data_IF_410047523413
#
_entry.id   IF_410047523413
#
_cell.length_a   1.000
_cell.length_b   1.000
_cell.length_c   1.000
_cell.angle_alpha   90.00
_cell.angle_beta   90.00
_cell.angle_gamma   90.00
#
_symmetry.space_group_name_H-M   'P 1'
#
loop_
_entity.id
_entity.type
_entity.pdbx_description
1 polymer ?
#
# COMPACT_ATOMS: atom_id res chain seq x y z
N UNK A 1 -11.13 -18.88 2.40
CA UNK A 1 -10.41 -17.87 3.39
C UNK A 1 -8.89 -18.08 3.70
N UNK A 2 -8.83 -19.53 4.47
CA UNK A 2 -7.96 -19.88 5.00
C UNK A 2 -7.38 -20.61 4.02
N UNK A 3 -5.82 -20.94 3.53
CA UNK A 3 -5.53 -21.59 2.15
C UNK A 3 -5.15 -22.98 2.50
N UNK A 4 -5.01 -23.21 4.36
CA UNK A 4 -4.83 -24.94 5.03
C UNK A 4 -6.15 -25.74 5.26
N UNK A 5 -7.59 -24.68 4.86
CA UNK A 5 -8.28 -25.56 4.91
C UNK A 5 -9.26 -25.34 3.60
N UNK A 6 -10.23 -26.65 3.08
CA UNK A 6 -11.23 -26.59 1.64
C UNK A 6 -11.77 -24.96 1.29
N UNK A 7 -12.62 -25.03 0.74
CA UNK A 7 -13.44 -23.74 0.78
C UNK A 7 -14.81 -24.45 0.65
N UNK A 8 -15.08 -23.59 2.00
CA UNK A 8 -16.60 -23.96 2.30
C UNK A 8 -17.57 -22.64 2.43
N UNK A 9 -18.94 -22.96 2.99
CA UNK A 9 -19.62 -21.63 3.39
C UNK A 9 -19.34 -20.64 4.64
N UNK A 10 -18.04 -21.39 5.20
CA UNK A 10 -17.69 -20.64 6.77
C UNK A 10 -16.28 -20.41 6.44
N UNK A 11 -15.86 -20.61 4.87
CA UNK A 11 -14.32 -20.48 4.61
C UNK A 11 -13.71 -20.43 3.30
N UNK A 12 -14.49 -19.13 2.77
CA UNK A 12 -14.59 -18.19 1.40
C UNK A 12 -14.10 -16.81 1.53
N UNK A 13 -13.75 -16.33 0.84
CA UNK A 13 -13.14 -15.18 0.22
C UNK A 13 -13.40 -14.43 -0.91
N UNK A 14 -14.35 -13.38 -1.26
CA UNK A 14 -14.55 -13.02 -2.81
C UNK A 14 -13.56 -11.72 -2.98
N UNK A 15 -12.76 -11.84 -3.89
CA UNK A 15 -11.55 -11.08 -4.58
C UNK A 15 -12.05 -10.39 -5.75
N UNK A 16 -11.98 -8.57 -5.62
CA UNK A 16 -12.13 -8.26 -7.23
C UNK A 16 -11.10 -8.20 -7.74
N UNK A 17 -10.90 -8.18 -8.86
CA UNK A 17 -9.46 -8.16 -9.98
C UNK A 17 -10.46 -7.64 -11.20
N UNK A 18 -9.17 -6.85 -11.65
CA UNK A 18 -9.86 -6.67 -13.50
C UNK A 18 -8.22 -6.56 -14.08
N UNK A 19 -8.39 -6.89 -15.42
CA UNK A 19 -7.25 -7.15 -15.90
C UNK A 19 -7.67 -6.02 -17.27
N UNK A 20 -6.56 -5.44 -18.22
CA UNK A 20 -6.46 -5.26 -19.43
C UNK A 20 -6.01 -6.38 -20.32
N UNK A 21 -6.32 -7.27 -21.29
CA UNK A 21 -5.79 -8.11 -21.96
C UNK A 21 -5.84 -7.86 -23.28
N UNK A 22 -4.41 -7.65 -24.10
CA UNK A 22 -4.06 -7.72 -24.93
C UNK A 22 -4.49 -8.82 -26.12
N UNK A 23 -4.67 -9.18 -27.44
CA UNK A 23 -4.63 -10.36 -28.03
C UNK A 23 -4.21 -11.50 -27.68
N UNK A 24 -2.72 -11.34 -27.65
CA UNK A 24 -1.42 -12.24 -27.57
C UNK A 24 -0.46 -11.86 -26.80
N UNK A 25 -1.15 -12.24 -25.26
CA UNK A 25 -0.30 -11.49 -24.21
C UNK A 25 1.27 -12.44 -24.13
N UNK A 26 2.13 -11.84 -23.73
CA UNK A 26 3.63 -12.50 -23.46
C UNK A 26 3.64 -12.84 -21.88
N UNK A 27 3.09 -12.62 -21.79
CA UNK A 27 2.63 -13.33 -19.96
C UNK A 27 1.46 -12.18 -19.20
N UNK A 28 1.58 -12.58 -17.79
CA UNK A 28 0.81 -11.95 -16.80
C UNK A 28 1.75 -10.87 -16.13
N UNK A 29 1.43 -9.65 -16.52
CA UNK A 29 2.20 -8.65 -15.47
C UNK A 29 1.38 -7.89 -13.86
N UNK A 30 1.46 -8.65 -12.63
CA UNK A 30 0.50 -7.95 -11.57
C UNK A 30 1.32 -6.35 -11.02
N UNK A 31 0.37 -5.75 -11.20
CA UNK A 31 0.35 -4.25 -10.54
C UNK A 31 0.36 -4.07 -9.53
N UNK A 32 1.16 -3.81 -8.46
CA UNK A 32 0.08 -3.16 -7.29
C UNK A 32 1.25 -1.75 -6.15
N UNK A 33 0.54 -1.12 -6.93
CA UNK A 33 1.26 0.98 -6.17
C UNK A 33 1.23 0.85 -4.85
N UNK A 34 0.78 -0.01 -3.91
CA UNK A 34 1.34 -0.25 -2.66
C UNK A 34 0.31 0.35 -2.02
N UNK A 35 0.55 0.69 -0.74
CA UNK A 35 -0.73 1.21 0.28
C UNK A 35 -2.06 0.14 -0.13
N UNK A 36 -2.97 1.09 0.45
CA UNK A 36 -4.39 0.41 0.55
C UNK A 36 -5.55 0.82 -0.48
N UNK A 37 -4.95 1.05 -2.01
CA UNK A 37 -5.38 1.72 -2.97
C UNK A 37 -6.48 0.81 -3.71
N UNK A 38 -7.35 1.62 -4.20
CA UNK A 38 -8.32 0.43 -5.62
C UNK A 38 -7.68 0.51 -6.30
N UNK A 39 -7.07 -1.49 -7.18
CA UNK A 39 -5.79 -1.35 -7.80
C UNK A 39 -6.78 -1.62 -9.31
N UNK A 40 -7.92 -2.56 -8.62
CA UNK A 40 -8.78 -2.86 -9.74
C UNK A 40 -9.28 -1.61 -10.27
N UNK A 41 -9.59 -0.92 -10.18
CA UNK A 41 -10.01 0.70 -11.34
C UNK A 41 -9.07 0.58 -11.79
N UNK A 42 -8.02 1.06 -12.04
CA UNK A 42 -6.86 0.80 -12.91
C UNK A 42 -6.77 0.22 -13.59
N UNK A 43 -7.10 -1.22 -14.07
CA UNK A 43 -7.13 -1.95 -14.98
C UNK A 43 -8.40 -1.72 -15.89
N UNK A 44 -9.16 -0.80 -15.56
CA UNK A 44 -10.31 -0.32 -16.34
C UNK A 44 -9.82 1.39 -16.76
N UNK A 45 -9.55 2.14 -15.98
CA UNK A 45 -9.09 3.06 -16.79
C UNK A 45 -8.20 3.29 -18.03
N UNK A 46 -7.24 1.91 -17.69
CA UNK A 46 -6.22 1.83 -19.01
C UNK A 46 -7.09 1.48 -20.13
N UNK A 47 -8.07 0.39 -19.60
CA UNK A 47 -8.75 -0.16 -20.96
C UNK A 47 -9.50 0.92 -21.80
N UNK A 48 -9.82 1.58 -20.98
CA UNK A 48 -11.21 2.60 -21.42
C UNK A 48 -10.08 4.25 -21.64
N UNK A 49 -9.32 4.06 -21.73
CA UNK A 49 -8.04 5.09 -21.99
C UNK A 49 -9.03 6.29 -21.14
N UNK A 50 -9.15 6.58 -19.96
CA UNK A 50 -9.87 7.56 -19.60
C UNK A 50 -8.84 8.15 -19.12
N UNK A 51 -7.58 8.59 -18.80
CA UNK A 51 -6.71 9.53 -18.51
C UNK A 51 -5.73 8.97 -19.18
N UNK A 52 -4.83 9.58 -20.38
CA UNK A 52 -4.40 9.45 -21.30
C UNK A 52 -2.72 9.32 -20.71
N UNK A 53 -2.61 10.24 -19.72
CA UNK A 53 -1.08 10.25 -19.69
C UNK A 53 -0.72 9.06 -18.31
N UNK A 54 -1.96 8.92 -17.50
CA UNK A 54 -1.72 7.79 -16.74
C UNK A 54 -1.66 6.58 -17.16
N UNK A 55 -2.40 5.61 -18.64
CA UNK A 55 -2.53 5.23 -19.81
C UNK A 55 -0.77 5.19 -19.97
N UNK A 56 -0.26 6.23 -20.22
CA UNK A 56 0.80 6.60 -20.79
C UNK A 56 2.22 5.71 -19.79
N UNK A 57 1.83 5.46 -18.62
CA UNK A 57 2.66 4.98 -17.59
C UNK A 57 2.79 3.33 -18.03
N UNK A 58 2.25 2.41 -18.44
CA UNK A 58 2.15 1.22 -19.20
C UNK A 58 2.23 1.41 -20.50
N UNK A 59 3.17 2.72 -21.26
CA UNK A 59 3.94 2.27 -22.67
C UNK A 59 4.22 1.29 -22.46
N UNK A 60 4.08 0.30 -23.45
CA UNK A 60 5.40 -1.13 -23.43
C UNK A 60 4.85 -2.07 -22.38
N UNK A 61 4.27 -2.02 -21.52
CA UNK A 61 3.78 -2.98 -20.58
C UNK A 61 2.43 -3.19 -21.21
N UNK A 62 1.61 -3.08 -22.16
CA UNK A 62 0.54 -3.35 -22.58
C UNK A 62 -0.10 -4.28 -23.56
N UNK A 63 1.69 -5.21 -23.63
CA UNK A 63 1.79 -6.10 -24.27
C UNK A 63 1.47 -7.55 -23.40
N UNK A 64 1.31 -7.18 -22.31
CA UNK A 64 1.26 -8.18 -20.93
C UNK A 64 -0.44 -8.27 -20.78
N UNK A 65 -0.78 -9.56 -20.34
CA UNK A 65 -2.07 -9.28 -19.33
C UNK A 65 -2.00 -8.64 -18.27
N UNK A 66 -2.82 -7.62 -17.77
CA UNK A 66 -1.57 -6.53 -17.03
C UNK A 66 -3.20 -6.60 -16.09
N UNK A 67 -2.70 -7.24 -14.89
CA UNK A 67 -3.89 -7.84 -13.61
C UNK A 67 -3.35 -7.04 -12.40
N UNK A 68 -4.57 -6.34 -11.93
CA UNK A 68 -4.66 -5.68 -10.93
C UNK A 68 -5.25 -6.20 -9.61
N UNK A 69 -5.63 -6.48 -8.62
CA UNK A 69 -6.06 -6.91 -7.47
C UNK A 69 -6.08 -5.84 -6.44
N UNK A 70 -7.52 -5.70 -6.08
CA UNK A 70 -8.15 -5.51 -4.95
C UNK A 70 -7.85 -6.16 -3.67
N UNK A 71 -6.51 -6.17 -2.65
CA UNK A 71 -6.02 -6.86 -2.14
C UNK A 71 -7.23 -7.36 -0.79
N UNK A 72 -7.38 -8.90 -0.09
CA UNK A 72 -8.42 -8.78 0.67
C UNK A 72 -8.61 -8.04 1.72
N UNK A 73 -9.60 -7.74 2.24
CA UNK A 73 -9.77 -7.04 3.81
C UNK A 73 -10.12 -5.13 2.72
N UNK A 74 -10.33 -4.53 1.63
CA UNK A 74 -10.08 -3.42 1.10
C UNK A 74 -10.66 -3.40 -0.26
N UNK A 75 -11.37 -2.45 -0.50
CA UNK A 75 -12.46 -2.07 -1.73
C UNK A 75 -13.17 -3.16 -1.89
N UNK A 76 -13.09 -3.80 -3.02
CA UNK A 76 -14.19 -4.80 -3.53
C UNK A 76 -13.93 -6.06 -3.37
N UNK A 77 -13.09 -6.10 -2.44
CA UNK A 77 -12.88 -7.93 -1.78
C UNK A 77 -12.89 -7.53 -0.45
N UNK A 78 -14.26 -7.95 -0.20
CA UNK A 78 -14.20 -8.54 1.02
C UNK A 78 -14.01 -7.19 2.09
N UNK A 79 -14.26 -5.92 1.78
CA UNK A 79 -13.55 -4.58 2.57
C UNK A 79 -14.36 -4.89 4.19
N UNK A 80 -12.90 -4.82 5.19
CA UNK A 80 -13.25 -4.59 6.66
C UNK A 80 -14.33 -3.86 6.89
N UNK A 81 -14.96 -3.67 7.68
CA UNK A 81 -16.16 -3.35 8.40
C UNK A 81 -15.72 -1.71 9.25
N UNK A 82 -14.93 -1.27 8.69
CA UNK A 82 -14.14 0.14 9.84
C UNK A 82 -14.86 1.14 9.29
N UNK A 83 -15.19 1.81 10.78
CA UNK A 83 -15.94 3.10 11.32
C UNK A 83 -14.74 4.45 11.18
N UNK A 84 -14.99 5.69 10.54
CA UNK A 84 -14.36 7.01 10.78
C UNK A 84 -14.63 7.32 12.43
N UNK A 85 -15.42 7.16 12.93
CA UNK A 85 -15.82 7.33 14.24
C UNK A 85 -15.19 6.72 15.52
N UNK A 86 -14.67 5.44 15.33
CA UNK A 86 -13.98 4.71 16.04
C UNK A 86 -12.65 5.01 15.77
N UNK A 87 -12.04 5.38 14.36
CA UNK A 87 -10.75 6.12 13.93
C UNK A 87 -10.43 7.26 14.21
N UNK A 88 -10.80 8.19 13.98
CA UNK A 88 -10.83 9.41 14.72
C UNK A 88 -10.02 9.67 16.29
N UNK A 89 -10.24 9.03 17.00
CA UNK A 89 -9.33 9.61 18.49
C UNK A 89 -7.92 8.69 18.68
N UNK A 90 -7.61 8.04 17.43
CA UNK A 90 -6.48 7.99 17.07
C UNK A 90 -5.58 8.50 16.06
N UNK A 91 -5.69 9.54 15.60
CA UNK A 91 -5.23 10.51 14.90
C UNK A 91 -4.20 11.08 15.59
N UNK A 92 -4.45 11.83 16.69
CA UNK A 92 -3.85 12.22 17.74
C UNK A 92 -3.26 11.61 18.59
N UNK A 93 -1.25 12.04 18.77
CA UNK A 93 -0.23 11.73 19.44
C UNK A 93 -0.51 12.09 20.70
N UNK A 94 -0.75 10.92 21.60
CA UNK A 94 -0.63 11.16 23.40
C UNK A 94 0.25 12.20 23.65
N UNK A 95 -0.01 12.66 24.41
CA UNK A 95 1.38 13.70 25.06
C UNK A 95 0.77 13.41 26.46
N UNK A 96 0.70 13.31 27.33
CA UNK A 96 0.28 12.82 28.76
C UNK A 96 -0.61 11.32 28.67
N UNK A 97 0.28 10.76 29.80
CA UNK A 97 -0.14 9.49 30.44
C UNK A 97 -1.85 9.17 30.16
N UNK A 98 -2.32 10.54 30.49
CA UNK A 98 -3.81 9.84 30.40
C UNK A 98 -4.51 9.88 28.91
N UNK A 99 -3.88 10.90 27.93
CA UNK A 99 -3.86 10.78 26.82
C UNK A 99 -3.85 9.65 26.06
N UNK A 100 -3.06 9.27 26.14
CA UNK A 100 -2.21 7.48 26.28
C UNK A 100 -3.18 6.63 26.94
N UNK A 101 -3.71 6.14 27.78
CA UNK A 101 -4.64 5.59 27.95
C UNK A 101 -5.84 5.44 27.34
N UNK A 102 -6.63 6.53 27.32
CA UNK A 102 -7.56 6.92 26.07
C UNK A 102 -7.48 6.37 25.04
N UNK A 103 -6.32 6.58 24.41
CA UNK A 103 -5.72 6.03 23.18
C UNK A 103 -5.89 4.44 23.11
N UNK A 104 -5.54 3.97 24.41
CA UNK A 104 -5.13 2.52 24.48
C UNK A 104 -6.68 1.65 24.63
N UNK A 105 -7.55 2.65 25.32
CA UNK A 105 -8.83 2.57 25.06
C UNK A 105 -9.66 1.86 23.98
N UNK A 106 -9.75 3.30 23.05
CA UNK A 106 -10.87 3.35 22.21
C UNK A 106 -9.97 2.69 20.95
N UNK A 107 -8.46 2.29 21.01
CA UNK A 107 -7.74 1.71 20.25
C UNK A 107 -8.52 -0.16 20.06
N UNK A 108 -8.96 -0.34 21.63
CA UNK A 108 -9.16 -1.53 21.63
C UNK A 108 -10.52 -1.71 21.05
N UNK A 109 -11.27 -1.31 21.62
CA UNK A 109 -12.57 -0.33 20.82
C UNK A 109 -12.92 -0.81 19.70
N UNK A 110 -11.46 0.10 18.58
CA UNK A 110 -11.64 -0.13 17.71
C UNK A 110 -11.76 -1.68 17.14
N UNK A 111 -10.87 -2.31 17.12
CA UNK A 111 -10.21 -3.41 16.92
C UNK A 111 -11.26 -4.65 17.08
N UNK A 112 -12.14 -4.04 18.21
CA UNK A 112 -13.58 -5.23 18.79
C UNK A 112 -14.34 -4.91 17.91
N UNK A 113 -14.47 -3.40 17.16
CA UNK A 113 -15.56 -3.04 16.36
C UNK A 113 -15.40 -3.84 15.19
N UNK A 114 -14.16 -3.90 14.51
CA UNK A 114 -13.57 -4.20 13.50
C UNK A 114 -14.12 -5.99 13.25
N UNK A 115 -13.45 -6.48 14.42
CA UNK A 115 -13.68 -8.00 14.41
C UNK A 115 -15.11 -8.41 14.30
N UNK A 116 -16.07 -7.39 15.31
CA UNK A 116 -17.72 -8.28 15.09
C UNK A 116 -18.52 -7.89 13.38
N UNK A 117 -17.83 -6.56 13.12
CA UNK A 117 -18.78 -5.85 12.09
C UNK A 117 -17.90 -6.75 10.28
N UNK A 118 -17.27 -6.92 10.34
CA UNK A 118 -16.56 -7.01 9.20
C UNK A 118 -16.65 -8.96 8.82
N UNK A 119 -16.98 -9.07 7.51
CA UNK A 119 -17.14 -10.59 6.94
C UNK A 119 -16.58 -10.79 5.80
N UNK A 120 -16.26 -12.07 5.77
CA UNK A 120 -16.73 -13.00 6.31
C UNK A 120 -16.11 -13.03 7.80
N UNK A 121 -16.60 -14.10 9.00
CA UNK A 121 -15.91 -14.09 10.12
C UNK A 121 -14.56 -14.51 10.43
N UNK A 122 -13.75 -13.79 11.38
CA UNK A 122 -12.61 -14.20 11.23
C UNK A 122 -12.13 -13.33 9.97
N UNK A 123 -12.14 -12.68 9.00
CA UNK A 123 -11.60 -12.29 7.81
C UNK A 123 -10.19 -11.59 8.54
N UNK A 124 -9.94 -10.67 9.91
CA UNK A 124 -8.77 -10.27 10.48
C UNK A 124 -7.89 -10.99 10.77
N UNK A 125 -7.93 -12.81 10.63
CA UNK A 125 -7.02 -12.92 10.88
C UNK A 125 -6.39 -13.98 9.64
N UNK A 126 -6.91 -13.48 8.39
CA UNK A 126 -6.53 -13.82 7.31
C UNK A 126 -6.29 -12.44 6.20
N UNK A 127 -5.69 -11.33 6.85
CA UNK A 127 -5.29 -10.14 5.69
C UNK A 127 -4.00 -10.23 5.51
N UNK A 128 -3.43 -10.70 6.11
CA UNK A 128 -1.96 -10.96 5.94
C UNK A 128 -1.71 -11.01 4.34
N UNK A 129 -0.29 -10.38 4.62
CA UNK A 129 0.85 -10.39 3.69
C UNK A 129 0.75 -11.77 2.65
N UNK A 130 0.94 -13.38 3.90
CA UNK A 130 0.75 -14.28 3.25
C UNK A 130 -0.24 -14.93 3.15
N UNK A 131 -1.39 -14.58 3.03
CA UNK A 131 -2.33 -14.78 2.37
C UNK A 131 -2.75 -13.99 1.27
N UNK A 132 -2.26 -12.68 1.26
CA UNK A 132 -2.32 -11.84 -0.20
C UNK A 132 -1.56 -12.36 -1.40
N UNK A 133 -0.32 -13.32 -0.83
CA UNK A 133 0.79 -13.70 -1.98
C UNK A 133 -0.08 -15.51 -2.43
N UNK A 134 -0.78 -15.82 -1.11
CA UNK A 134 -1.56 -16.91 -2.05
C UNK A 134 -2.36 -16.92 -2.72
N UNK A 135 -3.21 -15.56 -2.67
CA UNK A 135 -4.24 -14.51 -3.56
C UNK A 135 -3.54 -14.83 -5.14
N UNK A 136 -2.42 -14.04 -5.39
CA UNK A 136 -1.74 -14.08 -6.02
C UNK A 136 -1.10 -15.37 -6.89
N UNK A 137 -0.98 -16.47 -6.09
CA UNK A 137 -0.99 -17.84 -6.71
C UNK A 137 -1.91 -18.06 -7.04
N UNK A 138 -3.05 -18.09 -6.23
CA UNK A 138 -4.25 -19.00 -7.19
C UNK A 138 -4.17 -18.14 -8.23
N UNK A 139 -4.45 -16.91 -8.36
CA UNK A 139 -5.06 -16.24 -9.52
C UNK A 139 -3.46 -16.22 -10.65
N UNK A 140 -2.66 -16.89 -10.61
CA UNK A 140 -1.56 -17.12 -11.70
C UNK A 140 -1.91 -18.57 -12.15
N UNK A 141 -2.50 -19.29 -11.07
CA UNK A 141 -2.80 -20.96 -11.40
C UNK A 141 -4.08 -21.25 -12.31
N UNK A 142 -5.28 -19.91 -11.81
CA UNK A 142 -6.44 -19.87 -12.79
C UNK A 142 -6.38 -19.22 -13.98
N UNK A 143 -5.23 -18.64 -14.20
CA UNK A 143 -5.03 -17.76 -15.60
C UNK A 143 -4.32 -18.65 -16.67
N UNK A 144 -3.73 -19.34 -15.56
CA UNK A 144 -2.59 -20.43 -16.61
C UNK A 144 -1.16 -20.58 -16.89
N UNK A 145 -0.78 -19.54 -16.11
CA UNK A 145 0.48 -18.58 -16.37
C UNK A 145 1.75 -19.67 -15.77
N UNK A 146 2.77 -19.92 -16.53
CA UNK A 146 3.58 -20.70 -15.63
C UNK A 146 4.32 -19.62 -14.21
N UNK A 147 4.70 -18.32 -14.91
CA UNK A 147 5.33 -17.27 -14.17
C UNK A 147 4.40 -16.12 -14.19
N UNK A 148 4.82 -14.80 -13.06
CA UNK A 148 4.27 -13.77 -12.96
C UNK A 148 5.35 -13.21 -13.55
N UNK A 149 4.85 -11.51 -13.43
CA UNK A 149 5.99 -10.37 -13.76
C UNK A 149 5.23 -9.31 -12.72
N UNK A 150 6.21 -8.99 -12.35
CA UNK A 150 5.30 -7.80 -11.36
C UNK A 150 5.83 -5.89 -11.51
N UNK A 151 4.92 -5.41 -11.45
CA UNK A 151 5.31 -3.98 -11.26
C UNK A 151 4.83 -3.47 -9.89
N UNK A 152 5.58 -3.55 -8.84
CA UNK A 152 4.82 -2.91 -7.62
C UNK A 152 5.75 -1.32 -7.07
N UNK A 153 4.73 -0.73 -6.32
CA UNK A 153 5.58 0.28 -5.98
C UNK A 153 5.56 0.72 -4.23
N UNK A 154 5.86 0.82 -3.48
CA UNK A 154 5.69 1.27 -2.10
C UNK A 154 5.50 0.18 -1.45
N UNK A 155 4.44 -0.01 -0.79
CA UNK A 155 3.77 -1.49 -0.18
C UNK A 155 3.67 -2.45 -1.04
N UNK A 156 3.48 -2.66 -2.06
CA UNK A 156 3.78 -3.26 -3.16
C UNK A 156 5.02 -3.87 -3.36
N UNK A 157 5.82 -3.46 -2.82
CA UNK A 157 6.88 -4.01 -3.39
C UNK A 157 7.33 -5.16 -2.71
N UNK A 158 6.55 -4.34 -1.33
CA UNK A 158 6.87 -6.05 -0.03
C UNK A 158 6.22 -7.18 -0.28
N UNK A 159 5.20 -6.79 -0.63
CA UNK A 159 4.00 -8.01 -1.85
C UNK A 159 4.81 -8.93 -2.52
N UNK A 160 5.56 -8.73 -3.56
CA UNK A 160 6.17 -8.39 -4.85
C UNK A 160 7.19 -9.36 -3.96
N UNK A 161 8.05 -9.34 -3.21
CA UNK A 161 9.19 -9.87 -2.90
C UNK A 161 8.56 -10.95 -1.69
N UNK A 162 7.22 -10.72 -1.00
CA UNK A 162 7.30 -11.75 -0.58
C UNK A 162 6.84 -12.98 -1.73
N UNK A 163 6.31 -12.54 -2.77
CA UNK A 163 5.71 -13.18 -3.72
C UNK A 163 6.80 -14.18 -4.21
N UNK A 164 8.22 -13.85 -4.52
CA UNK A 164 9.20 -13.93 -4.76
C UNK A 164 9.61 -14.94 -4.29
N UNK A 165 10.08 -14.86 -2.48
CA UNK A 165 10.17 -15.75 -1.77
C UNK A 165 9.49 -16.96 -1.69
N UNK A 166 8.20 -16.73 -1.72
CA UNK A 166 7.47 -18.09 -1.16
C UNK A 166 7.33 -18.91 -2.33
N UNK A 167 7.26 -18.39 -4.00
CA UNK A 167 7.08 -18.80 -5.29
C UNK A 167 8.43 -18.67 -6.06
N UNK A 168 9.81 -19.03 -5.76
CA UNK A 168 10.84 -18.30 -6.28
C UNK A 168 10.81 -19.00 -7.54
N UNK A 169 10.42 -20.29 -7.93
CA UNK A 169 10.47 -20.68 -9.58
C UNK A 169 8.99 -20.00 -10.80
N UNK A 170 8.37 -19.29 -9.70
CA UNK A 170 7.36 -18.76 -10.26
C UNK A 170 7.44 -17.56 -10.63
N UNK A 171 8.73 -16.77 -10.31
CA UNK A 171 9.25 -15.49 -10.70
C UNK A 171 9.75 -15.30 -12.17
N UNK A 172 9.22 -14.02 -13.04
CA UNK A 172 9.36 -13.82 -14.50
C UNK A 172 10.40 -12.72 -13.78
N UNK A 173 9.93 -11.69 -14.31
CA UNK A 173 10.71 -10.16 -14.29
C UNK A 173 9.89 -9.19 -13.54
N UNK A 174 10.70 -8.80 -12.48
CA UNK A 174 9.99 -7.65 -11.44
C UNK A 174 10.68 -6.60 -11.11
N UNK A 175 10.14 -5.23 -11.28
CA UNK A 175 10.17 -4.31 -10.98
C UNK A 175 10.13 -3.60 -9.96
N UNK A 176 10.83 -3.18 -8.80
CA UNK A 176 10.28 -2.30 -7.53
C UNK A 176 10.91 -1.07 -7.21
N UNK A 177 9.73 -0.47 -7.22
CA UNK A 177 9.97 0.95 -7.17
C UNK A 177 9.75 1.11 -5.74
N UNK A 178 10.56 2.10 -4.86
CA UNK A 178 10.54 2.92 -3.34
C UNK A 178 10.38 1.58 -2.12
N UNK A 179 11.19 0.62 -2.51
CA UNK A 179 11.82 -0.43 -2.05
C UNK A 179 11.19 -0.69 -0.27
N UNK A 180 10.44 -1.80 0.38
CA UNK A 180 10.33 -2.03 1.56
C UNK A 180 10.70 -3.16 2.06
N UNK A 181 11.81 -2.92 2.53
CA UNK A 181 12.18 -4.03 3.12
C UNK A 181 11.76 -5.18 3.85
N UNK A 182 11.96 -6.43 3.50
CA UNK A 182 11.75 -7.38 4.45
C UNK A 182 12.50 -7.25 5.59
N UNK A 183 12.18 -7.56 7.11
CA UNK A 183 12.76 -7.48 8.21
C UNK A 183 13.38 -6.16 8.52
N UNK A 184 12.66 -4.79 8.14
CA UNK A 184 12.44 -3.55 8.92
C UNK A 184 11.71 -3.75 10.54
N UNK A 185 12.05 -3.16 11.28
CA UNK A 185 11.06 -2.87 12.29
C UNK A 185 10.47 -1.73 12.35
N UNK A 186 9.28 -2.16 13.23
CA UNK A 186 8.30 -0.20 13.35
C UNK A 186 9.13 0.63 13.49
N UNK A 187 10.59 0.41 14.62
CA UNK A 187 11.26 2.00 15.03
C UNK A 187 11.91 2.28 13.95
N UNK A 188 12.34 1.25 12.84
CA UNK A 188 13.07 1.54 11.38
C UNK A 188 12.06 2.38 10.39
N UNK A 189 10.78 2.11 10.50
CA UNK A 189 10.25 2.77 9.31
C UNK A 189 9.88 4.24 9.96
N UNK A 190 9.32 4.00 10.87
CA UNK A 190 9.63 5.88 11.52
C UNK A 190 10.83 6.48 11.54
N UNK A 191 11.69 5.90 11.77
CA UNK A 191 12.85 6.37 11.71
C UNK A 191 13.12 7.21 10.32
N UNK A 192 13.59 5.97 9.44
CA UNK A 192 13.73 6.64 8.09
C UNK A 192 12.71 7.39 7.24
N UNK A 193 11.53 7.24 7.52
CA UNK A 193 10.15 8.04 7.53
C UNK A 193 10.62 9.69 7.76
N UNK A 194 11.10 9.83 8.89
CA UNK A 194 11.14 11.14 9.92
C UNK A 194 12.27 11.59 8.81
N UNK A 195 13.19 10.74 8.75
CA UNK A 195 14.89 11.34 8.24
C UNK A 195 14.31 11.92 6.47
N UNK A 196 13.33 10.83 5.60
CA UNK A 196 13.22 11.51 4.05
C UNK A 196 11.92 12.54 4.30
N UNK A 197 11.38 12.76 5.39
CA UNK A 197 10.35 14.32 5.26
C UNK A 197 11.38 15.28 5.32
N UNK A 198 12.73 14.86 6.39
CA UNK A 198 13.46 16.33 7.01
C UNK A 198 14.77 16.73 5.78
N UNK A 199 14.95 15.52 5.17
CA UNK A 199 15.41 16.14 3.60
C UNK A 199 14.86 16.31 2.53
N UNK A 200 13.40 16.01 2.69
CA UNK A 200 12.36 16.69 1.69
C UNK A 200 12.24 18.39 1.95
N UNK A 201 11.82 18.67 3.00
CA UNK A 201 12.19 19.94 3.84
C UNK A 201 13.35 20.90 3.40
N UNK A 202 14.07 20.06 4.02
CA UNK A 202 15.92 21.15 3.51
C UNK A 202 15.82 21.21 1.48
N UNK A 203 15.36 20.12 0.86
CA UNK A 203 15.43 20.36 -0.79
C UNK A 203 14.72 21.39 -0.82
N UNK A 204 13.22 21.27 -0.71
CA UNK A 204 12.17 22.31 -1.00
C UNK A 204 12.75 23.77 -0.37
N UNK A 205 13.48 23.97 0.91
CA UNK A 205 14.10 25.14 1.35
C UNK A 205 15.27 25.76 0.40
N UNK A 206 15.92 24.42 0.01
CA UNK A 206 17.32 24.92 -1.01
C UNK A 206 16.48 25.19 -2.44
N UNK A 207 15.62 24.92 -2.91
CA UNK A 207 14.66 25.33 -3.84
C UNK A 207 14.11 26.62 -3.90
N UNK A 208 13.69 27.04 -2.48
CA UNK A 208 12.89 28.44 -2.43
C UNK A 208 14.09 29.45 -2.38
N UNK A 209 15.06 28.98 -1.41
CA UNK A 209 15.92 30.20 -2.05
C UNK A 209 16.55 30.13 -3.47
N UNK A 210 16.74 29.23 -3.88
CA UNK A 210 17.02 29.38 -5.57
C UNK A 210 16.16 30.30 -6.21
N UNK A 211 14.96 30.19 -5.96
CA UNK A 211 13.69 30.79 -6.64
C UNK A 211 13.18 32.44 -5.70
N UNK A 212 13.41 33.64 -6.37
CA UNK A 212 12.77 34.56 -5.70
C UNK A 212 11.37 34.64 -6.30
N UNK A 213 11.18 34.39 -6.63
CA UNK A 213 9.13 34.08 -6.66
C UNK A 213 8.69 33.16 -5.53
N UNK A 214 9.64 32.55 -4.45
CA UNK A 214 9.08 31.60 -3.74
C UNK A 214 8.71 32.41 -2.35
N UNK A 215 7.74 32.13 -1.92
CA UNK A 215 6.65 33.03 -0.48
C UNK A 215 7.67 33.24 0.90
N UNK A 216 8.82 32.23 0.78
CA UNK A 216 9.67 31.82 2.18
C UNK A 216 10.73 32.63 1.80
N UNK A 217 11.54 33.20 0.43
CA UNK A 217 12.86 32.91 0.12
C UNK A 217 13.29 34.58 0.88
N UNK A 218 12.31 35.31 1.22
CA UNK A 218 12.64 36.17 1.50
C UNK A 218 13.56 36.47 3.42
N UNK A 219 12.50 35.52 4.04
CA UNK A 219 13.42 34.58 5.47
C UNK A 219 14.31 34.24 5.14
N UNK A 220 15.09 34.02 4.15
CA UNK A 220 16.26 33.17 4.11
C UNK A 220 16.59 31.71 4.62
N UNK A 221 17.40 31.10 4.48
CA UNK A 221 17.70 29.60 4.62
C UNK A 221 17.12 28.91 6.03
N UNK A 222 16.54 27.97 6.02
CA UNK A 222 15.35 27.59 7.13
C UNK A 222 13.88 27.96 7.22
N UNK A 223 13.76 29.05 6.36
CA UNK A 223 11.90 29.74 6.55
C UNK A 223 11.24 28.90 5.91
N UNK A 224 11.37 27.84 5.39
CA UNK A 224 10.85 26.46 5.02
C UNK A 224 10.07 25.48 6.03
N UNK A 225 11.24 25.05 6.41
CA UNK A 225 11.41 24.51 7.94
C UNK A 225 10.36 25.47 9.10
N UNK A 226 11.12 26.38 9.22
CA UNK A 226 10.22 27.13 10.43
C UNK A 226 8.68 27.22 10.16
N UNK A 227 7.57 27.24 9.18
CA UNK A 227 6.43 27.20 9.34
C UNK A 227 5.97 25.94 8.95
N UNK A 228 7.05 24.82 9.21
CA UNK A 228 6.35 23.07 9.32
C UNK A 228 6.42 22.85 10.69
N UNK A 229 6.11 23.41 11.70
CA UNK A 229 6.64 22.88 13.10
C UNK A 229 5.94 21.54 14.02
N UNK A 230 5.02 21.08 13.33
CA UNK A 230 4.92 19.63 13.06
C UNK A 230 5.83 18.54 13.31
N UNK A 231 7.52 18.89 12.19
CA UNK A 231 8.25 18.02 12.16
C UNK A 231 9.53 18.20 13.13
N UNK A 232 9.35 19.31 13.75
CA UNK A 232 10.71 19.62 15.02
C UNK A 232 10.80 18.44 15.66
N UNK A 233 10.19 17.34 15.93
CA UNK A 233 10.28 16.27 17.22
C UNK A 233 11.64 15.77 16.99
N UNK A 234 12.27 15.75 15.73
CA UNK A 234 13.31 14.76 15.52
C UNK A 234 14.31 15.16 15.84
N UNK A 235 14.56 16.98 15.93
CA UNK A 235 15.81 17.70 16.21
C UNK A 235 16.48 17.35 17.78
N UNK A 236 15.08 17.80 18.25
CA UNK A 236 15.78 17.39 19.90
C UNK A 236 16.42 15.89 20.51
N UNK A 237 16.52 14.40 19.59
CA UNK A 237 16.45 13.60 19.68
C UNK A 237 17.60 12.54 19.50
N UNK A 238 18.71 13.64 18.75
CA UNK A 238 19.85 12.96 17.83
C UNK A 238 21.20 13.90 18.61
#
# INVERSE_FOLDING_TARGET
MDYAKPISATNNITLDLAMYRPKDPKGVLFFNPGGSDPTAVVAWQVALDLESDFTANFEGLLEYDLMMLDVRGLWASNPLNVSLETFAPLLESPSSQQEYDEYQAAAKEMFQSWTNLSTPSAILEHVSVLEVTQDYERIRIALGYEKVHFLAASYGTYRAAQYAATFPERVGNFALDAVVPHGFSWQDNVKYDVMAYNRGLLRADAFCQSNASCPFHKGGKGSVPEVCPELDIVAASF
#
